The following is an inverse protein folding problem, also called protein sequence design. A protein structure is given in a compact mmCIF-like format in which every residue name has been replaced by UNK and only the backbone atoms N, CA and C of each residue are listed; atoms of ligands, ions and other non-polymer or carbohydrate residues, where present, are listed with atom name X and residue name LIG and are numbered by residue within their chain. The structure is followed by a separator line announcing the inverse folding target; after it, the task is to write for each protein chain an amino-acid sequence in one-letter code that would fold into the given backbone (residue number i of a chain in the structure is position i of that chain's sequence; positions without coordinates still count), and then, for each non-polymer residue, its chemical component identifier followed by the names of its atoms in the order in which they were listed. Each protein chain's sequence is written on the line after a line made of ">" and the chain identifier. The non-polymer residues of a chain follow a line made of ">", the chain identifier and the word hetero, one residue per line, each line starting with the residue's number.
data_IF_836080730077
#
_entry.id   IF_836080730077
#
_cell.length_a   1.000
_cell.length_b   1.000
_cell.length_c   1.000
_cell.angle_alpha   90.00
_cell.angle_beta   90.00
_cell.angle_gamma   90.00
#
_symmetry.space_group_name_H-M   'P 1'
#
loop_
_entity.id
_entity.type
_entity.pdbx_description
1 polymer ?
#
# COMPACT_ATOMS: atom_id res chain seq x y z
N UNK A 1 -13.27 -0.73 -12.55
CA UNK A 1 -12.10 0.22 -11.40
C UNK A 1 -10.89 0.64 -11.90
N UNK A 2 -10.81 1.85 -11.49
CA UNK A 2 -9.28 2.01 -12.13
C UNK A 2 -8.51 1.08 -10.55
N UNK A 3 -7.27 1.17 -10.81
CA UNK A 3 -6.01 0.31 -10.42
C UNK A 3 -5.06 1.26 -10.30
N UNK A 4 -4.23 1.18 -9.23
CA UNK A 4 -2.76 1.63 -9.57
C UNK A 4 -1.95 0.67 -8.64
N UNK A 5 -0.89 0.29 -9.18
CA UNK A 5 0.13 -0.39 -8.57
C UNK A 5 1.59 0.49 -8.09
N UNK A 6 1.65 0.56 -6.86
CA UNK A 6 3.03 0.79 -6.71
C UNK A 6 4.11 -0.29 -5.83
N UNK A 7 5.32 -0.13 -6.15
CA UNK A 7 6.22 -1.33 -5.42
C UNK A 7 7.26 -0.13 -4.93
N UNK A 8 7.92 -0.83 -3.53
CA UNK A 8 8.31 -0.15 -2.57
C UNK A 8 9.28 -1.36 -1.99
N UNK A 9 10.67 -0.87 -2.51
CA UNK A 9 11.55 -1.54 -2.18
C UNK A 9 11.86 -1.99 -0.54
N UNK A 10 12.29 -2.90 0.14
CA UNK A 10 12.47 -3.03 1.26
C UNK A 10 13.17 -3.40 1.65
N UNK A 11 14.25 -3.11 3.25
CA UNK A 11 15.29 -3.39 3.63
C UNK A 11 14.94 -5.31 4.00
N UNK A 12 16.75 -5.94 3.55
CA UNK A 12 16.58 -7.60 4.10
C UNK A 12 16.05 -7.62 5.30
N UNK A 13 15.28 -8.55 5.21
CA UNK A 13 14.62 -8.96 6.49
C UNK A 13 13.72 -8.05 7.33
N UNK A 14 13.29 -7.13 6.37
CA UNK A 14 12.01 -6.17 7.28
C UNK A 14 11.10 -6.87 7.12
N UNK A 15 10.09 -6.93 8.72
CA UNK A 15 8.93 -6.90 8.63
C UNK A 15 7.60 -6.02 8.41
N UNK A 16 7.12 -5.92 7.55
CA UNK A 16 6.39 -5.09 7.03
C UNK A 16 4.87 -5.37 8.11
N UNK A 17 4.66 -6.59 8.15
CA UNK A 17 3.30 -7.36 8.66
C UNK A 17 3.02 -6.75 9.64
N UNK A 18 4.00 -6.50 10.82
CA UNK A 18 3.98 -6.28 12.40
C UNK A 18 4.14 -5.08 12.51
N UNK A 19 3.98 -4.34 11.60
CA UNK A 19 4.11 -2.29 11.45
C UNK A 19 2.85 -1.40 11.82
N UNK A 20 3.00 -1.08 12.79
CA UNK A 20 1.24 -0.57 12.75
C UNK A 20 0.73 0.88 12.17
N UNK A 21 1.92 1.28 12.14
CA UNK A 21 1.85 2.34 10.82
C UNK A 21 1.53 1.86 9.34
N UNK A 22 2.11 0.61 8.82
CA UNK A 22 1.45 0.51 7.92
C UNK A 22 0.23 -0.10 7.72
N UNK A 23 -0.28 -1.24 8.42
CA UNK A 23 -1.54 -1.21 8.90
C UNK A 23 -2.43 0.02 9.13
N UNK A 24 -1.97 1.09 10.11
CA UNK A 24 -3.07 2.29 9.84
C UNK A 24 -3.05 2.82 8.68
N UNK A 25 -2.18 2.85 7.60
CA UNK A 25 -2.20 3.69 6.24
C UNK A 25 -3.04 2.82 6.00
N UNK A 26 -3.07 1.09 5.57
CA UNK A 26 -4.57 0.47 4.72
C UNK A 26 -5.85 0.47 5.09
N UNK A 27 -5.72 0.61 6.66
CA UNK A 27 -7.22 0.68 7.08
C UNK A 27 -7.71 2.48 6.29
N UNK A 28 -6.79 3.41 6.46
CA UNK A 28 -7.42 4.54 6.54
C UNK A 28 -7.61 4.73 5.05
N UNK A 29 -6.29 3.82 3.87
CA UNK A 29 -6.97 4.09 2.34
C UNK A 29 -8.31 3.34 2.55
N UNK A 30 -8.56 1.82 2.88
CA UNK A 30 -9.75 1.10 2.76
C UNK A 30 -11.17 2.42 3.24
N UNK A 31 -10.71 2.54 4.52
CA UNK A 31 -11.98 3.58 4.36
C UNK A 31 -12.47 4.92 3.81
N UNK A 32 -11.73 5.15 3.13
CA UNK A 32 -11.70 6.15 2.20
C UNK A 32 -12.45 5.67 0.87
N UNK A 33 -12.07 4.68 0.82
CA UNK A 33 -12.42 3.85 -0.46
C UNK A 33 -13.95 3.48 -0.07
N UNK A 34 -14.43 2.69 0.69
CA UNK A 34 -15.44 2.28 1.16
C UNK A 34 -15.67 1.09 0.50
N UNK A 35 -16.97 0.80 0.66
CA UNK A 35 -17.40 -0.38 -0.20
C UNK A 35 -16.72 -0.49 -1.77
N UNK A 36 -16.57 0.54 -2.34
CA UNK A 36 -16.48 0.68 -3.84
C UNK A 36 -15.12 0.36 -4.05
N UNK A 37 -13.93 -0.10 -3.23
CA UNK A 37 -12.69 -0.26 -3.82
C UNK A 37 -11.99 -1.16 -2.79
N UNK A 38 -10.48 -1.47 -2.77
CA UNK A 38 -9.72 -2.34 -1.59
C UNK A 38 -8.83 -1.91 -1.61
N UNK A 39 -8.01 -2.28 -0.82
CA UNK A 39 -6.16 -2.45 -0.82
C UNK A 39 -5.64 -3.74 -0.51
N UNK A 40 -4.85 -3.77 -1.81
CA UNK A 40 -3.67 -5.00 -1.24
C UNK A 40 -1.99 -4.77 -1.45
N UNK A 41 -1.87 -5.15 0.05
CA UNK A 41 -0.54 -5.04 0.10
C UNK A 41 0.21 -6.91 0.19
N UNK A 42 1.54 -6.83 -0.67
CA UNK A 42 2.19 -8.44 -1.02
C UNK A 42 3.49 -7.97 -1.05
N UNK A 43 4.32 -9.42 -0.44
CA UNK A 43 5.28 -9.15 -0.92
C UNK A 43 5.30 -10.30 -2.15
N UNK A 44 6.73 -9.49 -2.53
CA UNK A 44 7.28 -9.88 -3.74
C UNK A 44 7.95 -11.33 -3.56
N UNK A 45 8.01 -12.87 -3.88
CA UNK A 45 8.68 -13.72 -3.53
C UNK A 45 9.75 -14.23 -4.00
N UNK A 46 10.55 -13.12 -4.89
CA UNK A 46 11.81 -13.48 -4.92
C UNK A 46 12.86 -11.94 -4.44
N UNK A 47 11.88 -11.17 -4.42
CA UNK A 47 13.04 -9.79 -4.37
C UNK A 47 12.22 -9.12 -3.23
N UNK A 48 13.31 -7.92 -2.40
CA UNK A 48 12.44 -7.42 -1.42
C UNK A 48 11.69 -6.03 -1.58
N UNK A 49 10.54 -6.23 -2.39
CA UNK A 49 9.75 -5.50 -2.99
C UNK A 49 8.51 -5.74 -2.26
N UNK A 50 7.81 -4.67 -1.54
CA UNK A 50 6.21 -4.34 -1.01
C UNK A 50 5.68 -4.17 -2.55
N UNK A 51 4.66 -4.77 -2.86
CA UNK A 51 3.74 -4.15 -4.14
C UNK A 51 2.36 -3.50 -3.03
N UNK A 52 1.94 -2.42 -3.58
CA UNK A 52 0.86 -1.79 -2.87
C UNK A 52 0.01 -1.56 -4.62
N UNK A 53 -1.39 -2.29 -4.29
CA UNK A 53 -2.63 -2.22 -4.99
C UNK A 53 -3.72 -1.60 -4.61
N UNK A 54 -4.36 0.09 -4.61
CA UNK A 54 -5.44 0.45 -4.71
C UNK A 54 -6.14 0.10 -5.86
N UNK A 55 -7.96 0.08 -5.51
CA UNK A 55 -8.71 -0.03 -6.49
C UNK A 55 -9.86 0.73 -5.92
N UNK A 56 -10.62 1.31 -6.68
CA UNK A 56 -11.82 1.94 -6.08
C UNK A 56 -12.28 2.89 -7.56
N UNK A 57 -13.04 3.97 -7.27
CA UNK A 57 -14.03 4.06 -8.61
C UNK A 57 -13.20 5.33 -9.13
N UNK A 58 -12.70 6.19 -8.29
CA UNK A 58 -11.85 7.47 -8.82
C UNK A 58 -10.97 7.67 -9.03
N UNK A 59 -10.26 7.17 -9.95
CA UNK A 59 -8.28 6.87 -10.44
C UNK A 59 -7.50 8.31 -9.45
N UNK A 60 -8.16 9.61 -9.29
CA UNK A 60 -6.96 10.29 -8.98
C UNK A 60 -6.96 9.65 -7.21
N UNK A 61 -8.26 9.27 -6.99
CA UNK A 61 -8.24 9.06 -5.25
C UNK A 61 -7.06 7.91 -5.10
N UNK A 62 -7.34 6.35 -5.78
CA UNK A 62 -6.84 5.51 -6.00
C UNK A 62 -5.15 5.87 -6.14
N UNK A 63 -4.60 6.45 -7.03
CA UNK A 63 -3.38 7.51 -7.18
C UNK A 63 -2.92 7.42 -5.95
N UNK A 64 -3.28 8.64 -5.46
CA UNK A 64 -3.07 9.74 -4.17
C UNK A 64 -2.68 8.25 -3.05
N UNK A 65 -4.22 7.71 -2.69
CA UNK A 65 -4.06 6.59 -1.57
C UNK A 65 -2.71 5.62 -1.77
N UNK A 66 -2.16 4.64 -2.99
CA UNK A 66 -1.55 4.33 -3.57
C UNK A 66 0.11 4.74 -3.06
N UNK A 67 -0.21 5.83 -3.36
CA UNK A 67 1.37 6.96 -3.31
C UNK A 67 1.34 6.98 -1.74
N UNK A 68 0.60 7.46 -0.67
CA UNK A 68 0.40 7.82 0.62
C UNK A 68 1.10 6.70 1.34
N UNK A 69 0.20 5.35 0.70
CA UNK A 69 0.61 3.88 1.49
C UNK A 69 2.05 3.53 1.14
N UNK A 70 2.58 3.82 0.00
CA UNK A 70 3.89 3.72 -0.43
C UNK A 70 5.04 4.48 0.26
N UNK A 71 4.62 5.98 0.27
CA UNK A 71 5.49 6.94 1.32
C UNK A 71 5.41 6.23 3.30
N UNK A 72 4.14 5.92 3.35
CA UNK A 72 4.53 5.47 4.64
C UNK A 72 5.20 4.41 4.98
N UNK A 73 5.31 3.23 4.15
CA UNK A 73 6.08 2.16 3.84
C UNK A 73 7.34 2.32 3.82
N UNK A 74 7.84 3.27 2.82
CA UNK A 74 9.18 3.74 2.37
C UNK A 74 9.82 4.33 4.01
N UNK A 75 8.67 5.18 5.07
CA UNK A 75 9.25 5.90 5.75
C UNK A 75 9.27 5.57 7.28
N UNK A 76 8.81 4.08 7.33
CA UNK A 76 9.02 3.29 7.92
C UNK A 76 9.99 1.94 8.31
N UNK A 77 10.19 1.90 6.97
CA UNK A 77 11.35 1.07 6.41
C UNK A 77 12.37 1.65 6.38
N UNK A 78 12.92 2.71 6.33
CA UNK A 78 13.47 3.86 6.51
C UNK A 78 14.63 3.69 7.74
#
# INVERSE_FOLDING_TARGET
>A
YPQTLAYVKLPSGFDWLGRPEIEAARLAAEKELGDSGRVLLRASGTEPLLRVMVEGREAQQVATLAKGIADVVQRVAA
#
